data_IF_154950553147
#
_entry.id   IF_154950553147
#
_cell.length_a   1.000
_cell.length_b   1.000
_cell.length_c   1.000
_cell.angle_alpha   90.00
_cell.angle_beta   90.00
_cell.angle_gamma   90.00
#
_symmetry.space_group_name_H-M   'P 1'
#
loop_
_entity.id
_entity.type
_entity.pdbx_description
1 polymer ?
#
# COMPACT_ATOMS: atom_id res chain seq x y z
N UNK A 1 6.41 12.17 -11.43
CA UNK A 1 5.32 11.54 -10.19
C UNK A 1 5.92 10.02 -10.14
N UNK A 2 6.08 9.58 -11.11
CA UNK A 2 7.36 8.08 -11.05
C UNK A 2 8.55 8.10 -10.26
N UNK A 3 9.00 8.88 -10.77
CA UNK A 3 10.55 9.73 -10.33
C UNK A 3 10.69 10.17 -8.55
N UNK A 4 9.10 11.02 -8.26
CA UNK A 4 9.02 11.53 -7.24
C UNK A 4 9.09 10.34 -5.95
N UNK A 5 8.25 9.54 -6.73
CA UNK A 5 7.66 8.45 -6.03
C UNK A 5 8.62 7.49 -5.25
N UNK A 6 9.56 7.19 -6.34
CA UNK A 6 10.60 6.24 -6.10
C UNK A 6 11.92 6.91 -5.60
N UNK A 7 12.06 8.25 -5.12
CA UNK A 7 13.77 8.55 -5.16
C UNK A 7 13.82 8.98 -3.66
N UNK A 8 13.19 8.46 -2.82
CA UNK A 8 13.56 7.85 -1.55
C UNK A 8 13.63 6.30 -1.45
N UNK A 9 13.66 6.00 -2.22
CA UNK A 9 13.09 4.48 -1.97
C UNK A 9 12.15 3.93 -1.43
N UNK A 10 11.61 3.08 -1.22
CA UNK A 10 10.58 2.36 -0.68
C UNK A 10 11.24 2.29 0.67
N UNK A 11 10.26 2.40 1.98
CA UNK A 11 10.32 2.71 3.34
C UNK A 11 9.83 1.57 4.19
N UNK A 12 10.39 0.94 5.03
CA UNK A 12 9.64 0.12 6.10
C UNK A 12 8.43 0.78 6.37
N UNK A 13 7.76 -0.09 6.80
CA UNK A 13 6.56 0.04 7.08
C UNK A 13 6.15 0.64 8.34
N UNK A 14 6.89 0.41 9.72
CA UNK A 14 6.89 1.61 10.68
C UNK A 14 7.71 2.51 10.90
N UNK A 15 8.57 2.66 9.78
CA UNK A 15 8.38 4.62 9.47
C UNK A 15 6.98 5.26 9.22
N UNK A 16 6.37 4.72 8.26
CA UNK A 16 4.95 5.26 8.23
C UNK A 16 4.06 5.40 9.48
N UNK A 17 4.23 4.55 10.05
CA UNK A 17 3.46 4.95 11.72
C UNK A 17 3.84 3.05 12.24
N UNK A 18 4.06 3.45 13.87
CA UNK A 18 5.00 2.63 14.55
C UNK A 18 3.48 1.19 14.54
N UNK A 19 1.75 1.92 14.39
CA UNK A 19 0.82 1.25 14.83
C UNK A 19 0.39 0.93 13.13
N UNK A 20 1.41 0.86 11.96
CA UNK A 20 0.88 0.55 10.73
C UNK A 20 0.05 -0.76 10.74
N UNK A 21 0.65 -1.25 11.04
CA UNK A 21 0.40 -3.19 11.26
C UNK A 21 -0.88 -3.45 11.96
N UNK A 22 -0.85 -2.67 12.67
CA UNK A 22 -2.43 -3.19 13.84
C UNK A 22 -3.76 -3.00 13.46
N UNK A 23 -4.58 -3.44 13.73
CA UNK A 23 -6.00 -2.96 13.46
C UNK A 23 -6.44 -1.87 14.31
N UNK A 24 -5.63 -1.58 15.15
CA UNK A 24 -5.78 -0.07 16.00
C UNK A 24 -5.60 1.30 14.85
N UNK A 25 -4.73 0.87 14.10
CA UNK A 25 -4.48 2.16 12.96
C UNK A 25 -5.82 2.52 12.38
N UNK A 26 -5.76 3.18 11.67
CA UNK A 26 -6.55 4.08 10.96
C UNK A 26 -6.35 4.71 9.36
N UNK A 27 -6.14 3.96 8.31
CA UNK A 27 -5.44 4.43 7.28
C UNK A 27 -5.31 5.51 6.53
N UNK A 28 -6.87 6.14 7.14
CA UNK A 28 -7.25 7.27 6.65
C UNK A 28 -6.59 8.48 7.29
N UNK A 29 -5.77 8.65 8.34
CA UNK A 29 -5.23 9.36 8.65
C UNK A 29 -4.34 9.64 8.02
N UNK A 30 -3.61 8.81 7.00
CA UNK A 30 -2.61 9.15 6.25
C UNK A 30 -2.66 10.29 4.88
N UNK A 31 -1.77 11.31 4.95
CA UNK A 31 -2.14 11.77 3.84
C UNK A 31 -2.22 11.45 2.59
N UNK A 32 -3.06 11.94 1.43
CA UNK A 32 -3.56 11.43 0.30
C UNK A 32 -1.84 10.85 -0.70
N UNK A 33 -1.28 11.96 -0.38
CA UNK A 33 -0.23 12.15 -1.50
C UNK A 33 1.02 11.23 -0.62
N UNK A 34 1.26 10.38 0.48
CA UNK A 34 1.69 10.04 1.11
C UNK A 34 1.22 8.20 0.58
N UNK A 35 -0.31 7.93 0.15
CA UNK A 35 -0.95 6.87 -0.04
C UNK A 35 -0.02 5.96 -1.13
N UNK A 36 0.09 6.30 -2.00
CA UNK A 36 0.99 5.27 -2.93
C UNK A 36 2.44 4.73 -3.07
N UNK A 37 2.95 5.57 -2.21
CA UNK A 37 4.27 5.13 -1.23
C UNK A 37 4.02 4.12 -0.23
N UNK A 38 3.18 4.04 0.31
CA UNK A 38 2.55 3.33 1.75
C UNK A 38 1.90 1.76 1.15
N UNK A 39 1.65 1.85 -0.71
CA UNK A 39 1.10 1.10 -0.71
C UNK A 39 2.54 0.41 -1.58
N UNK A 40 3.50 0.41 -2.16
CA UNK A 40 4.60 0.01 -2.12
C UNK A 40 5.42 -0.67 -1.23
N UNK A 41 5.28 -0.08 -0.04
CA UNK A 41 5.91 -0.18 1.61
C UNK A 41 4.97 -1.73 1.68
N UNK A 42 3.88 -1.82 1.82
CA UNK A 42 2.62 -3.03 1.91
C UNK A 42 3.42 -3.95 1.10
N UNK A 43 3.87 -3.81 0.06
CA UNK A 43 4.31 -4.97 -1.56
C UNK A 43 5.63 -5.21 -0.64
N UNK A 44 6.41 -4.61 -0.77
CA UNK A 44 8.03 -4.91 -0.22
C UNK A 44 7.93 -5.93 1.20
N UNK A 45 7.07 -5.14 2.16
CA UNK A 45 7.01 -5.73 3.52
C UNK A 45 6.43 -7.30 3.53
N UNK A 46 5.07 -7.79 2.59
CA UNK A 46 4.47 -8.81 2.00
C UNK A 46 5.62 -9.76 1.24
N UNK A 47 7.00 -9.24 1.23
CA UNK A 47 7.84 -9.87 0.02
C UNK A 47 7.31 -9.98 -1.37
N UNK A 48 6.78 -9.44 -1.72
CA UNK A 48 5.30 -9.94 -2.92
C UNK A 48 6.25 -8.82 -4.20
N UNK A 49 7.32 -8.50 -3.73
CA UNK A 49 7.94 -7.93 -4.76
C UNK A 49 9.33 -8.74 -5.36
N UNK A 50 10.37 -9.28 -4.07
CA UNK A 50 11.18 -10.68 -4.51
C UNK A 50 10.58 -11.41 -5.17
N UNK A 51 8.80 -12.31 -4.39
CA UNK A 51 8.64 -13.26 -4.37
C UNK A 51 7.90 -13.60 -6.31
N UNK A 52 7.18 -12.04 -6.64
CA UNK A 52 6.90 -12.56 -8.10
C UNK A 52 7.76 -11.38 -8.94
N UNK A 53 9.15 -11.16 -8.92
CA UNK A 53 9.95 -10.31 -9.61
C UNK A 53 9.30 -9.48 -10.12
N UNK A 54 8.45 -8.71 -9.41
CA UNK A 54 8.05 -7.03 -9.77
C UNK A 54 8.57 -5.84 -9.88
N UNK A 55 8.75 -5.84 -11.29
CA UNK A 55 9.70 -4.59 -11.49
C UNK A 55 8.93 -2.95 -10.74
N UNK A 56 9.96 -2.44 -9.70
CA UNK A 56 9.43 -1.24 -9.18
C UNK A 56 8.73 -0.67 -9.82
N UNK A 57 9.73 0.07 -11.07
CA UNK A 57 8.67 1.08 -11.79
C UNK A 57 7.68 0.62 -12.36
N UNK A 58 7.53 -0.13 -12.79
CA UNK A 58 6.28 -0.90 -13.20
C UNK A 58 5.35 -0.99 -12.06
N UNK A 59 5.48 -1.14 -11.16
CA UNK A 59 4.48 -1.27 -9.56
C UNK A 59 4.16 0.21 -9.17
N UNK A 60 5.59 1.06 -9.47
CA UNK A 60 4.98 2.41 -9.37
C UNK A 60 4.20 2.89 -10.21
N UNK A 61 4.19 2.84 -11.63
CA UNK A 61 3.84 3.37 -12.41
C UNK A 61 2.08 2.79 -12.09
N UNK A 62 2.19 1.64 -12.01
CA UNK A 62 0.72 0.60 -11.54
C UNK A 62 -0.15 1.72 -10.95
N UNK A 63 0.24 1.57 -9.26
CA UNK A 63 -0.17 2.36 -8.26
C UNK A 63 -0.37 3.72 -8.72
N UNK A 64 -0.13 4.53 -9.65
CA UNK A 64 -0.49 5.68 -10.15
C UNK A 64 -1.61 5.73 -10.57
N UNK A 65 -1.27 5.00 -12.00
CA UNK A 65 -2.63 4.73 -12.50
C UNK A 65 -3.85 4.06 -11.94
N UNK A 66 -3.74 3.61 -10.70
CA UNK A 66 -4.78 2.80 -10.06
C UNK A 66 -5.56 3.79 -9.65
N UNK A 67 -4.37 4.72 -8.72
CA UNK A 67 -5.04 5.84 -8.17
C UNK A 67 -5.89 7.03 -8.91
N UNK A 68 -5.24 7.18 -10.47
CA UNK A 68 -5.80 8.15 -11.47
C UNK A 68 -7.08 8.00 -11.87
N UNK A 69 -7.24 5.95 -11.81
CA UNK A 69 -8.47 5.67 -12.02
C UNK A 69 -9.68 6.20 -11.48
N UNK A 70 -9.73 6.34 -10.03
CA UNK A 70 -10.82 6.92 -8.96
C UNK A 70 -11.12 8.34 -9.28
N UNK A 71 -12.14 8.70 -9.31
CA UNK A 71 -12.95 9.60 -9.11
C UNK A 71 -12.84 10.16 -8.05
N UNK A 72 -13.49 10.95 -7.61
CA UNK A 72 -13.77 11.76 -6.21
C UNK A 72 -15.11 12.39 -5.74
N UNK A 73 -15.80 10.60 -5.36
CA UNK A 73 -17.43 11.19 -4.60
C UNK A 73 -17.00 10.97 -3.55
N UNK A 74 -17.88 11.30 -2.66
CA UNK A 74 -17.77 11.39 -0.79
C UNK A 74 -17.26 10.47 -0.75
N UNK A 75 -17.39 8.70 -1.24
CA UNK A 75 -16.96 7.83 -0.53
C UNK A 75 -15.99 7.02 -1.34
N UNK A 76 -16.90 6.46 -2.47
CA UNK A 76 -15.79 5.36 -3.38
C UNK A 76 -15.07 6.69 -4.10
N UNK A 77 -14.16 6.65 -3.62
CA UNK A 77 -12.50 7.31 -3.94
C UNK A 77 -11.76 6.60 -3.50
N UNK A 78 -10.20 7.15 -4.30
CA UNK A 78 -8.98 6.68 -4.03
C UNK A 78 -9.12 5.95 -2.64
N UNK A 79 -9.17 7.13 -1.22
CA UNK A 79 -8.89 6.72 -0.21
C UNK A 79 -9.66 5.53 0.22
N UNK A 80 -10.92 5.26 -0.13
CA UNK A 80 -11.52 4.38 0.30
C UNK A 80 -10.93 2.99 -0.19
N UNK A 81 -9.87 2.73 -1.67
CA UNK A 81 -9.59 1.58 -2.45
C UNK A 81 -8.26 1.54 -1.27
N UNK A 82 -7.90 2.77 -0.86
CA UNK A 82 -6.24 2.53 -0.14
C UNK A 82 -6.96 2.07 1.40
N UNK A 83 -7.85 2.33 2.25
CA UNK A 83 -7.98 1.53 3.59
C UNK A 83 -8.72 0.43 3.00
N UNK A 84 -9.24 0.02 2.10
CA UNK A 84 -9.55 -1.76 1.75
C UNK A 84 -8.41 -2.30 1.40
N UNK A 85 -7.40 -1.72 0.77
CA UNK A 85 -6.11 -2.39 0.60
C UNK A 85 -5.37 -2.39 1.58
N UNK A 86 -4.96 -1.61 2.37
CA UNK A 86 -4.56 -1.91 3.76
C UNK A 86 -4.86 -2.76 4.98
N UNK A 87 -6.58 -2.32 4.62
CA UNK A 87 -7.16 -3.68 5.36
C UNK A 87 -6.95 -5.14 5.08
N UNK A 88 -6.35 -5.34 3.53
CA UNK A 88 -5.95 -6.55 3.03
C UNK A 88 -4.64 -7.13 3.96
N UNK A 89 -3.74 -5.58 3.98
CA UNK A 89 -2.30 -5.75 4.26
C UNK A 89 -2.28 -6.50 6.06
N UNK A 90 -3.56 -5.76 6.55
CA UNK A 90 -3.73 -6.14 8.30
C UNK A 90 -4.25 -7.44 8.02
N UNK A 91 -4.63 -8.49 7.34
CA UNK A 91 -5.24 -9.71 7.56
C UNK A 91 -4.18 -10.58 7.23
N UNK A 92 -3.46 -10.16 7.02
CA UNK A 92 -2.00 -10.72 6.00
C UNK A 92 -1.00 -10.96 7.27
N UNK A 93 -0.52 -9.40 7.81
CA UNK A 93 -0.23 -9.93 8.74
C UNK A 93 -0.45 -10.22 9.91
N UNK A 94 -1.75 -10.08 10.79
CA UNK A 94 -1.87 -10.41 11.35
C UNK A 94 -2.58 -11.90 11.29
N UNK A 95 -3.02 -12.69 10.21
CA UNK A 95 -4.15 -13.83 10.43
C UNK A 95 -3.29 -14.80 9.68
N UNK A 96 -2.15 -14.77 9.64
CA UNK A 96 -1.13 -15.77 8.47
C UNK A 96 -1.79 -16.99 7.75
N UNK A 97 -2.12 -15.44 6.68
CA UNK A 97 -3.26 -16.18 5.64
C UNK A 97 -2.44 -16.96 4.75
N UNK A 98 -1.32 -17.25 4.69
CA UNK A 98 -0.23 -18.56 3.98
C UNK A 98 -0.62 -19.95 4.25
N UNK A 99 -1.02 -19.95 5.61
CA UNK A 99 -1.80 -21.12 6.29
C UNK A 99 -3.24 -21.45 5.20
N UNK A 100 -3.55 -20.82 4.92
CA UNK A 100 -5.33 -20.77 4.09
C UNK A 100 -5.18 -20.47 2.82
N UNK A 101 -4.70 -19.87 2.22
CA UNK A 101 -4.87 -19.48 0.88
C UNK A 101 -3.72 -20.35 0.28
N UNK A 102 -4.17 -21.18 -1.28
CA UNK A 102 -3.25 -21.62 -1.81
C UNK A 102 -2.80 -20.47 -3.37
#
# INVERSE_FOLDING_TARGET
EVIKLLSNGIEPVDEIDPSFAEFTYTPRSLPDDSTPTSILSMFEDMGFLNTYKIDLHTLARFCLMVKKGYRDPPYHNWMHAFSVSHFCYLLYKNLQLANYLE
#
